data_IF_119304509294
#
_entry.id   IF_119304509294
#
_cell.length_a   1.000
_cell.length_b   1.000
_cell.length_c   1.000
_cell.angle_alpha   90.00
_cell.angle_beta   90.00
_cell.angle_gamma   90.00
#
_symmetry.space_group_name_H-M   'P 1'
#
loop_
_entity.id
_entity.type
_entity.pdbx_description
1 polymer ?
#
# COMPACT_ATOMS: atom_id res chain seq x y z
N UNK A 1 -13.14 1.44 -10.63
CA UNK A 1 -12.96 0.09 -11.08
C UNK A 1 -11.63 -0.56 -10.07
N UNK A 2 -10.55 0.29 -9.86
CA UNK A 2 -10.04 -0.39 -9.15
C UNK A 2 -9.92 -0.82 -7.93
N UNK A 3 -11.07 -0.11 -7.16
CA UNK A 3 -11.43 -0.12 -5.58
C UNK A 3 -11.68 -1.91 -5.10
N UNK A 4 -12.82 -2.48 -5.88
CA UNK A 4 -13.24 -3.65 -6.35
C UNK A 4 -12.52 -4.53 -7.02
N UNK A 5 -11.63 -4.21 -7.60
CA UNK A 5 -10.42 -5.09 -8.10
C UNK A 5 -9.41 -5.56 -6.60
N UNK A 6 -9.29 -4.27 -6.17
CA UNK A 6 -8.70 -4.55 -4.61
C UNK A 6 -8.85 -5.47 -3.60
N UNK A 7 -10.31 -5.41 -3.52
CA UNK A 7 -11.05 -6.22 -2.83
C UNK A 7 -11.31 -7.79 -3.07
N UNK A 8 -11.47 -7.47 -4.31
CA UNK A 8 -11.33 -9.03 -4.82
C UNK A 8 -10.11 -9.53 -4.69
N UNK A 9 -9.12 -8.69 -4.37
CA UNK A 9 -7.76 -9.51 -4.33
C UNK A 9 -7.18 -9.37 -2.56
N UNK A 10 -8.20 -9.06 -1.47
CA UNK A 10 -8.68 -8.91 -0.36
C UNK A 10 -8.12 -7.86 0.26
N UNK A 11 -7.79 -6.73 -0.23
CA UNK A 11 -7.15 -5.42 0.31
C UNK A 11 -7.49 -4.63 -0.09
N UNK A 12 -8.06 -4.08 1.37
CA UNK A 12 -9.12 -2.66 1.58
C UNK A 12 -8.30 -1.68 1.59
N UNK A 13 -9.03 -0.75 0.74
CA UNK A 13 -8.30 0.70 0.28
C UNK A 13 -9.08 1.99 1.45
N UNK A 14 -8.43 2.06 2.58
CA UNK A 14 -8.21 2.99 3.88
C UNK A 14 -8.28 4.43 3.46
N UNK A 15 -7.25 4.59 2.31
CA UNK A 15 -7.22 6.59 1.69
C UNK A 15 -6.64 6.24 0.67
N UNK A 16 -6.89 7.39 0.32
CA UNK A 16 -6.71 7.80 -1.18
C UNK A 16 -6.18 9.51 -1.73
N UNK A 17 -5.02 9.82 -2.08
CA UNK A 17 -4.80 11.37 -1.71
C UNK A 17 -4.15 11.47 -3.23
N UNK A 18 -4.52 12.42 -4.19
CA UNK A 18 -3.37 13.25 -5.02
C UNK A 18 -2.48 14.22 -4.25
N UNK A 19 -1.47 13.86 -4.43
CA UNK A 19 -0.14 14.34 -3.58
C UNK A 19 0.09 15.42 -4.73
N UNK A 20 1.02 16.80 -4.63
CA UNK A 20 1.63 17.32 -5.65
C UNK A 20 3.28 17.35 -5.25
N UNK A 21 3.82 16.30 -5.60
CA UNK A 21 5.52 16.43 -5.62
C UNK A 21 5.71 15.01 -6.01
N UNK A 22 6.38 14.29 -5.30
CA UNK A 22 7.34 13.51 -6.72
C UNK A 22 6.22 11.97 -6.98
N UNK A 23 5.21 11.91 -6.15
CA UNK A 23 4.04 11.27 -6.39
C UNK A 23 3.06 11.85 -7.28
N UNK A 24 2.22 10.86 -8.04
CA UNK A 24 0.98 11.66 -8.45
C UNK A 24 -0.32 11.59 -7.23
N UNK A 25 0.14 10.16 -6.66
CA UNK A 25 -1.29 9.52 -5.72
C UNK A 25 0.04 8.84 -4.74
N UNK A 26 -1.26 9.10 -3.87
CA UNK A 26 -0.68 7.64 -2.42
C UNK A 26 -2.15 7.19 -1.74
N UNK A 27 -1.61 5.82 -1.69
CA UNK A 27 -3.32 4.72 -1.37
C UNK A 27 -2.32 4.39 -0.09
N UNK A 28 -3.53 4.17 1.01
CA UNK A 28 -3.22 3.94 2.22
C UNK A 28 -4.24 2.79 2.13
N UNK A 29 -3.78 1.16 1.86
CA UNK A 29 -4.19 -0.03 2.06
C UNK A 29 -3.77 -0.84 3.55
N UNK A 30 -4.95 -1.45 3.38
CA UNK A 30 -4.96 -2.69 4.53
C UNK A 30 -5.00 -4.25 3.67
N UNK A 31 -4.14 -5.37 3.79
CA UNK A 31 -3.99 -6.03 3.91
C UNK A 31 -3.34 -6.88 4.59
N UNK A 32 -3.62 -8.94 4.38
CA UNK A 32 -3.16 -9.51 6.19
C UNK A 32 -2.00 -9.76 5.86
N UNK A 33 -1.23 -9.62 4.55
CA UNK A 33 0.21 -9.92 4.28
C UNK A 33 1.03 -9.07 3.20
N UNK A 34 2.40 -9.03 3.35
CA UNK A 34 3.21 -8.10 2.06
C UNK A 34 2.80 -8.72 1.49
N UNK A 35 3.05 -10.06 1.19
CA UNK A 35 2.66 -11.05 -0.26
C UNK A 35 1.83 -10.23 -1.29
N UNK A 36 0.78 -10.59 -0.49
CA UNK A 36 -1.09 -10.20 -1.09
C UNK A 36 -0.72 -8.43 -1.52
N UNK A 37 0.03 -7.27 -0.70
CA UNK A 37 0.48 -6.29 -1.63
C UNK A 37 1.13 -6.69 -2.98
N UNK A 38 2.52 -7.58 -2.48
CA UNK A 38 3.42 -7.90 -3.78
C UNK A 38 2.57 -8.09 -4.88
N UNK A 39 1.39 -8.80 -4.99
CA UNK A 39 0.66 -9.42 -5.79
C UNK A 39 -0.09 -8.28 -6.27
N UNK A 40 -1.30 -7.56 -5.70
CA UNK A 40 -1.43 -6.02 -6.15
C UNK A 40 -0.75 -5.32 -6.96
N UNK A 41 0.64 -5.12 -6.72
CA UNK A 41 1.32 -4.54 -7.02
C UNK A 41 2.10 -4.69 -8.23
N UNK A 42 2.01 -6.09 -8.58
CA UNK A 42 2.50 -6.63 -9.71
C UNK A 42 1.78 -6.67 -11.23
N UNK A 43 -0.28 -6.79 -10.20
CA UNK A 43 -0.96 -6.80 -11.39
C UNK A 43 -1.04 -4.74 -11.59
N UNK A 44 -0.84 -4.52 -11.03
CA UNK A 44 -1.07 -2.77 -11.15
C UNK A 44 -0.65 -2.44 -12.01
N UNK A 45 1.38 -2.80 -11.82
CA UNK A 45 1.77 -2.77 -12.61
C UNK A 45 1.84 -2.97 -14.21
N UNK A 46 1.57 -4.37 -13.98
CA UNK A 46 1.17 -4.63 -15.47
C UNK A 46 0.61 -3.98 -16.19
N UNK A 47 -0.39 -3.38 -15.68
CA UNK A 47 -1.58 -2.27 -16.36
C UNK A 47 -0.86 -1.43 -17.21
N UNK A 48 0.21 -1.22 -17.77
CA UNK A 48 0.94 0.07 -17.97
C UNK A 48 1.79 1.35 -17.06
N UNK A 49 1.68 2.25 -17.43
CA UNK A 49 2.68 3.31 -17.54
C UNK A 49 2.78 3.52 -15.95
N UNK A 50 2.22 3.12 -15.26
CA UNK A 50 1.98 3.79 -13.74
C UNK A 50 3.56 3.11 -13.11
N UNK A 51 4.15 3.89 -12.14
CA UNK A 51 5.48 3.07 -11.39
C UNK A 51 4.84 3.07 -9.55
N UNK A 52 4.63 2.07 -9.24
CA UNK A 52 4.16 1.62 -7.93
C UNK A 52 5.45 1.29 -7.12
N UNK A 53 5.66 2.08 -5.95
CA UNK A 53 6.32 1.79 -4.49
C UNK A 53 5.62 1.43 -3.46
N UNK A 54 5.46 -0.33 -2.85
CA UNK A 54 4.84 -0.14 -2.22
C UNK A 54 6.03 -0.33 -1.03
N UNK A 55 5.24 0.25 0.32
CA UNK A 55 6.38 0.92 1.79
C UNK A 55 5.58 0.17 2.75
N UNK A 56 5.89 -0.98 3.35
CA UNK A 56 5.14 -1.36 4.53
C UNK A 56 5.22 -0.83 5.76
N UNK A 57 4.04 -0.21 5.98
CA UNK A 57 3.86 0.41 7.30
C UNK A 57 3.77 -0.34 8.65
N UNK A 58 4.56 0.31 9.68
CA UNK A 58 4.49 -0.57 10.80
C UNK A 58 3.79 0.85 11.42
N UNK A 59 2.91 0.45 12.30
CA UNK A 59 2.29 1.48 13.45
C UNK A 59 3.15 2.01 14.23
N UNK A 60 2.73 3.49 14.37
CA UNK A 60 3.95 4.01 15.55
C UNK A 60 3.89 3.64 16.88
N UNK A 61 3.16 3.34 17.35
CA UNK A 61 3.55 3.05 18.92
C UNK A 61 4.25 1.50 18.91
N UNK A 62 3.84 0.16 17.68
CA UNK A 62 4.57 -0.73 17.48
C UNK A 62 6.41 -0.56 17.68
N UNK A 63 6.59 0.70 16.50
CA UNK A 63 8.17 1.35 16.19
C UNK A 63 8.54 1.77 17.40
N UNK A 64 7.70 2.56 18.20
CA UNK A 64 8.27 2.81 19.61
C UNK A 64 8.91 1.71 20.30
N UNK A 65 7.87 0.69 20.26
CA UNK A 65 8.07 -0.22 21.64
C UNK A 65 9.33 -0.76 21.19
N UNK A 66 9.64 -1.42 19.66
CA UNK A 66 10.72 -1.86 19.58
C UNK A 66 12.15 -1.59 19.79
N UNK A 67 12.29 0.01 19.82
CA UNK A 67 13.00 1.13 19.98
C UNK A 67 13.65 1.07 21.53
N UNK A 68 12.41 1.54 22.08
CA UNK A 68 12.77 1.22 23.42
C UNK A 68 13.48 0.17 24.43
N UNK A 69 13.10 -0.70 23.41
CA UNK A 69 13.73 -1.95 24.33
C UNK A 69 14.81 -2.60 23.32
N UNK A 70 15.50 -1.49 22.79
CA UNK A 70 17.33 -1.87 22.57
C UNK A 70 18.14 -0.86 23.17
#
# INVERSE_FOLDING_TARGET
EVNKELEALGVRVLSQYAVLGSYDFVNIVEAPDNETIGKVSIELGSRGTIKITSMAAIPIDKFIDTVKKS
#
